data_IF_260169482873
#
_entry.id   IF_260169482873
#
_cell.length_a   1.000
_cell.length_b   1.000
_cell.length_c   1.000
_cell.angle_alpha   90.00
_cell.angle_beta   90.00
_cell.angle_gamma   90.00
#
_symmetry.space_group_name_H-M   'P 1'
#
loop_
_entity.id
_entity.type
_entity.pdbx_description
1 polymer ?
#
# COMPACT_ATOMS: atom_id res chain seq x y z
N UNK A 1 -11.53 20.17 6.68
CA UNK A 1 -11.69 19.03 8.27
C UNK A 1 -11.78 19.77 9.38
N UNK A 2 -12.95 19.68 10.21
CA UNK A 2 -12.84 20.20 11.65
C UNK A 2 -11.91 19.05 12.25
N UNK A 3 -11.13 19.64 13.18
CA UNK A 3 -9.83 19.02 13.78
C UNK A 3 -10.30 17.50 14.13
N UNK A 4 -11.68 17.37 14.49
CA UNK A 4 -12.25 16.08 15.26
C UNK A 4 -12.42 15.07 13.75
N UNK A 5 -13.32 15.48 12.70
CA UNK A 5 -13.15 14.73 11.82
C UNK A 5 -12.03 14.09 10.54
N UNK A 6 -11.12 15.40 10.92
CA UNK A 6 -9.53 14.92 10.39
C UNK A 6 -9.07 13.92 11.44
N UNK A 7 -8.82 13.99 12.62
CA UNK A 7 -8.48 12.95 13.20
C UNK A 7 -9.12 11.24 13.04
N UNK A 8 -10.48 11.18 13.10
CA UNK A 8 -10.76 10.08 12.29
C UNK A 8 -10.83 9.46 11.22
N UNK A 9 -10.75 10.16 10.54
CA UNK A 9 -10.23 10.15 8.83
C UNK A 9 -8.38 9.85 8.72
N UNK A 10 -7.84 10.31 9.88
CA UNK A 10 -6.36 9.90 9.54
C UNK A 10 -6.02 8.23 9.76
N UNK A 11 -6.98 8.17 10.86
CA UNK A 11 -7.26 7.04 11.70
C UNK A 11 -7.29 5.45 10.91
N UNK A 12 -8.90 6.01 10.16
CA UNK A 12 -9.05 5.09 9.19
C UNK A 12 -8.63 4.68 7.98
N UNK A 13 -7.62 5.92 7.82
CA UNK A 13 -6.87 5.83 6.64
C UNK A 13 -5.76 4.96 7.04
N UNK A 14 -5.16 5.06 8.07
CA UNK A 14 -3.98 4.05 8.43
C UNK A 14 -4.55 2.79 8.76
N UNK A 15 -5.30 2.77 9.02
CA UNK A 15 -6.21 1.51 8.90
C UNK A 15 -6.23 0.89 7.76
N UNK A 16 -6.99 1.40 6.95
CA UNK A 16 -7.08 1.22 5.46
C UNK A 16 -6.13 1.13 4.74
N UNK A 17 -4.65 1.58 5.22
CA UNK A 17 -3.21 1.43 4.52
C UNK A 17 -2.73 0.04 5.42
N UNK A 18 -2.79 -0.87 6.70
CA UNK A 18 -3.01 -1.81 7.61
C UNK A 18 -3.67 -3.11 7.08
N UNK A 19 -4.28 -3.06 6.09
CA UNK A 19 -5.20 -3.95 5.41
C UNK A 19 -5.03 -4.30 4.51
N UNK A 20 -3.97 -3.56 4.02
CA UNK A 20 -3.35 -4.08 2.29
C UNK A 20 -2.43 -4.83 2.19
N UNK A 21 -1.28 -5.28 2.98
CA UNK A 21 -0.60 -6.84 3.54
C UNK A 21 -1.68 -7.47 3.92
N UNK A 22 -2.54 -7.66 4.32
CA UNK A 22 -3.60 -8.30 4.72
C UNK A 22 -4.98 -8.82 4.39
N UNK A 23 -5.23 -7.75 3.07
CA UNK A 23 -6.06 -8.39 2.35
C UNK A 23 -6.23 -9.67 1.83
N UNK A 24 -7.63 -10.80 2.06
CA UNK A 24 -7.66 -11.50 1.20
C UNK A 24 -8.44 -11.63 -0.03
N UNK A 25 -8.03 -12.81 -0.78
CA UNK A 25 -8.70 -12.13 -2.25
C UNK A 25 -10.03 -13.15 -2.42
N UNK A 26 -10.90 -12.95 -2.16
CA UNK A 26 -12.32 -13.93 -2.18
C UNK A 26 -12.81 -13.40 -3.69
N UNK A 27 -13.12 -14.26 -3.97
CA UNK A 27 -14.07 -14.89 -5.52
C UNK A 27 -15.65 -15.08 -5.36
N UNK A 28 -16.05 -13.98 -5.37
CA UNK A 28 -17.78 -13.99 -5.35
C UNK A 28 -18.02 -14.71 -6.59
N UNK A 29 -19.62 -15.51 -6.06
CA UNK A 29 -19.86 -17.02 -6.97
C UNK A 29 -20.03 -16.71 -7.96
N UNK A 30 -20.69 -17.03 -9.30
CA UNK A 30 -21.12 -17.07 -10.10
C UNK A 30 -20.88 -16.09 -11.66
N UNK A 31 -19.42 -15.25 -11.18
CA UNK A 31 -19.56 -14.03 -12.14
C UNK A 31 -17.96 -13.56 -12.19
N UNK A 32 -16.78 -14.43 -11.59
CA UNK A 32 -15.92 -14.22 -11.85
C UNK A 32 -15.10 -13.44 -10.97
N UNK A 33 -15.79 -12.52 -9.99
CA UNK A 33 -15.83 -11.35 -9.38
C UNK A 33 -14.59 -11.69 -8.21
N UNK A 34 -13.55 -10.83 -8.03
CA UNK A 34 -12.58 -11.23 -6.75
C UNK A 34 -12.23 -9.86 -6.18
N UNK A 35 -12.55 -9.98 -5.31
CA UNK A 35 -12.74 -8.66 -3.95
C UNK A 35 -11.47 -8.69 -3.19
N UNK A 36 -11.04 -7.81 -2.88
CA UNK A 36 -9.76 -8.22 -1.63
C UNK A 36 -11.05 -7.38 -0.61
N UNK A 37 -10.78 -8.38 0.19
CA UNK A 37 -11.49 -8.16 1.83
C UNK A 37 -10.19 -8.00 2.78
N UNK A 38 -10.60 -7.14 3.72
CA UNK A 38 -11.35 -5.65 3.76
C UNK A 38 -11.19 -4.23 3.17
N UNK A 39 -9.89 -5.10 2.53
CA UNK A 39 -9.65 -3.27 2.01
C UNK A 39 -10.19 -3.02 1.16
N UNK A 40 -10.71 -3.91 0.37
CA UNK A 40 -12.10 -2.87 -1.06
C UNK A 40 -13.01 -2.31 -0.42
N UNK A 41 -13.68 -2.15 0.44
CA UNK A 41 -14.64 -1.58 1.71
C UNK A 41 -14.09 -0.40 2.12
N UNK A 42 -12.98 -0.78 2.71
CA UNK A 42 -11.91 0.20 3.18
C UNK A 42 -11.71 1.63 2.63
N UNK A 43 -11.47 1.16 1.69
CA UNK A 43 -10.95 1.73 0.20
C UNK A 43 -11.79 2.82 0.07
N UNK A 44 -13.46 2.22 -0.60
CA UNK A 44 -14.82 2.34 -1.03
C UNK A 44 -15.23 3.75 0.32
N UNK A 45 -14.79 3.35 1.87
CA UNK A 45 -15.44 4.22 2.53
C UNK A 45 -14.53 5.61 2.51
N UNK A 46 -12.86 5.20 2.77
CA UNK A 46 -12.21 6.56 2.65
C UNK A 46 -12.67 7.54 1.42
N UNK A 47 -12.33 6.82 0.21
CA UNK A 47 -13.12 7.33 -0.89
C UNK A 47 -14.32 8.16 -0.96
N UNK A 48 -15.24 7.69 -0.26
CA UNK A 48 -16.82 8.16 -0.06
C UNK A 48 -16.24 9.46 0.87
N UNK A 49 -15.85 8.96 2.38
CA UNK A 49 -15.22 10.34 2.83
C UNK A 49 -14.67 11.86 2.62
N UNK A 50 -13.83 11.08 1.71
CA UNK A 50 -12.92 12.39 0.90
C UNK A 50 -13.61 12.82 -0.42
N UNK A 51 -14.59 12.28 -0.81
CA UNK A 51 -15.49 12.94 -1.98
C UNK A 51 -16.65 13.58 -1.12
N UNK A 52 -17.42 13.90 -0.10
CA UNK A 52 -18.36 14.45 0.65
C UNK A 52 -17.80 15.16 0.99
N UNK A 53 -16.46 15.32 1.87
CA UNK A 53 -15.56 16.76 2.64
C UNK A 53 -14.98 17.38 0.76
N UNK A 54 -14.69 17.37 -0.41
CA UNK A 54 -14.44 17.78 -0.93
C UNK A 54 -15.73 18.60 -1.51
N UNK A 55 -16.86 17.70 -1.76
CA UNK A 55 -18.31 18.85 -2.23
C UNK A 55 -18.78 19.60 -1.12
N UNK A 56 -18.78 19.18 -0.11
CA UNK A 56 -18.55 20.52 1.26
C UNK A 56 -17.30 21.93 1.43
N UNK A 57 -16.67 21.84 0.42
CA UNK A 57 -15.54 22.82 0.17
C UNK A 57 -13.73 22.54 1.10
N UNK A 58 -14.52 21.82 1.67
CA UNK A 58 -13.39 20.86 2.67
C UNK A 58 -11.97 20.42 1.77
N UNK A 59 -12.21 20.21 0.52
CA UNK A 59 -10.92 20.27 -0.25
C UNK A 59 -9.65 20.03 -0.20
N UNK A 60 -8.87 19.64 -0.91
CA UNK A 60 -7.16 19.54 -1.08
C UNK A 60 -7.02 21.39 -1.80
N UNK A 61 -6.43 22.19 -1.28
CA UNK A 61 -6.22 23.16 -1.69
C UNK A 61 -5.84 23.29 -3.37
N UNK A 62 -6.39 24.77 -4.14
CA UNK A 62 -6.19 24.02 -5.95
C UNK A 62 -4.73 24.55 -6.11
N UNK A 63 -4.09 24.73 -5.74
CA UNK A 63 -2.49 24.68 -5.89
C UNK A 63 -2.00 23.25 -5.86
N UNK A 64 -2.29 22.39 -4.95
CA UNK A 64 -2.29 20.69 -4.74
C UNK A 64 -2.91 20.39 -6.07
N UNK A 65 -4.15 20.66 -6.54
CA UNK A 65 -4.28 19.49 -7.91
C UNK A 65 -3.84 20.35 -9.12
N UNK A 66 -3.00 21.58 -8.90
CA UNK A 66 -2.53 22.20 -10.27
C UNK A 66 -1.33 21.35 -10.48
N UNK A 67 -0.91 20.96 -9.26
CA UNK A 67 0.36 19.84 -9.44
C UNK A 67 0.76 19.28 -10.44
N UNK A 68 1.98 18.99 -11.26
CA UNK A 68 2.39 18.42 -12.07
C UNK A 68 2.09 17.00 -11.84
N UNK A 69 2.40 16.33 -11.16
CA UNK A 69 2.19 14.87 -10.38
C UNK A 69 0.37 14.81 -10.45
N UNK A 70 -0.33 16.03 -10.17
CA UNK A 70 -1.85 15.72 -9.26
C UNK A 70 -2.24 15.66 -10.87
N UNK A 71 -1.75 16.50 -12.07
CA UNK A 71 -2.58 16.55 -13.30
C UNK A 71 -1.96 15.17 -13.97
N UNK A 72 -1.14 15.03 -13.73
CA UNK A 72 -0.45 13.52 -14.71
C UNK A 72 -1.38 12.39 -14.36
N UNK A 73 -1.55 12.06 -12.36
CA UNK A 73 -2.46 11.18 -12.31
C UNK A 73 -3.90 11.63 -12.85
N UNK A 74 -4.65 12.68 -13.15
CA UNK A 74 -5.29 13.37 -13.20
C UNK A 74 -6.52 12.90 -14.76
N UNK A 75 -4.88 13.06 -15.69
CA UNK A 75 -4.83 12.68 -17.05
C UNK A 75 -4.90 10.86 -17.26
N UNK A 76 -4.38 10.74 -16.49
CA UNK A 76 -4.61 9.32 -16.88
C UNK A 76 -5.49 8.77 -15.90
N UNK A 77 -6.37 9.16 -15.30
CA UNK A 77 -7.94 8.79 -14.96
C UNK A 77 -8.33 8.88 -16.23
N UNK A 78 -8.41 10.26 -16.65
CA UNK A 78 -9.28 10.68 -17.66
C UNK A 78 -9.17 9.79 -18.82
N UNK A 79 -8.02 9.24 -19.49
CA UNK A 79 -7.48 7.98 -20.51
C UNK A 79 -8.15 6.86 -19.97
N UNK A 80 -8.57 6.92 -18.61
CA UNK A 80 -8.63 5.12 -18.10
C UNK A 80 -10.51 5.19 -18.31
N UNK A 81 -10.92 6.62 -18.11
CA UNK A 81 -12.44 6.96 -18.50
C UNK A 81 -12.77 6.41 -19.76
N UNK A 82 -12.24 7.16 -20.68
CA UNK A 82 -12.21 7.47 -22.36
C UNK A 82 -12.18 5.75 -22.59
N UNK A 83 -11.29 5.06 -22.17
CA UNK A 83 -11.22 3.67 -22.37
C UNK A 83 -12.10 2.70 -22.42
N UNK A 84 -12.35 3.23 -21.06
CA UNK A 84 -13.43 2.16 -20.23
C UNK A 84 -14.84 2.50 -21.25
N UNK A 85 -15.05 3.50 -22.03
CA UNK A 85 -16.04 3.92 -22.40
C UNK A 85 -16.37 3.30 -23.55
N UNK A 86 -15.05 2.97 -24.71
CA UNK A 86 -15.03 2.27 -25.33
C UNK A 86 -14.41 1.36 -25.75
N UNK A 87 -14.93 0.71 -24.85
CA UNK A 87 -14.11 -0.93 -24.46
C UNK A 87 -15.51 -1.89 -25.04
N UNK A 88 -15.11 -2.46 -24.88
CA UNK A 88 -15.76 -4.14 -25.92
C UNK A 88 -17.21 -4.38 -24.59
N UNK A 89 -16.91 -4.12 -23.35
CA UNK A 89 -17.51 -4.71 -22.46
C UNK A 89 -17.45 -3.08 -21.37
N UNK A 90 -18.16 -2.11 -21.72
CA UNK A 90 -18.24 -0.76 -21.37
C UNK A 90 -18.43 -0.86 -19.79
N UNK A 91 -19.76 -1.95 -19.22
CA UNK A 91 -19.85 -2.39 -18.03
C UNK A 91 -18.18 -2.34 -17.33
N UNK A 92 -18.31 -3.79 -17.70
CA UNK A 92 -17.26 -4.25 -16.86
C UNK A 92 -15.75 -3.11 -16.50
N UNK A 93 -15.72 -2.15 -17.50
CA UNK A 93 -14.51 -1.14 -17.94
C UNK A 93 -15.02 -0.14 -16.90
N UNK A 94 -16.06 0.12 -16.81
CA UNK A 94 -16.50 1.60 -15.86
C UNK A 94 -16.33 1.21 -14.55
N UNK A 95 -16.80 -0.29 -14.34
CA UNK A 95 -16.59 -1.00 -12.99
C UNK A 95 -14.99 -0.78 -12.60
N UNK A 96 -13.82 -0.81 -13.24
CA UNK A 96 -12.60 -0.74 -13.14
C UNK A 96 -12.11 0.36 -13.37
N UNK A 97 -12.37 1.46 -13.51
CA UNK A 97 -12.52 2.44 -13.71
C UNK A 97 -12.49 3.66 -12.67
N UNK A 98 -13.86 2.90 -11.68
CA UNK A 98 -14.44 3.92 -10.46
C UNK A 98 -13.42 3.14 -9.47
N UNK A 99 -13.31 2.26 -9.41
CA UNK A 99 -12.35 1.18 -8.28
C UNK A 99 -11.14 1.80 -8.44
N UNK A 100 -10.31 2.00 -9.70
CA UNK A 100 -8.88 2.78 -9.53
C UNK A 100 -9.22 3.90 -9.06
N UNK A 101 -10.09 4.45 -9.94
CA UNK A 101 -10.20 5.60 -8.60
C UNK A 101 -10.39 6.22 -6.92
N UNK A 102 -11.27 5.41 -6.84
CA UNK A 102 -11.57 5.16 -5.40
C UNK A 102 -9.97 4.73 -4.48
N UNK A 103 -9.42 4.34 -5.34
CA UNK A 103 -8.15 3.93 -4.83
C UNK A 103 -7.35 5.09 -5.14
N UNK A 104 -6.63 5.29 -6.00
CA UNK A 104 -6.46 6.59 -6.53
C UNK A 104 -6.54 7.85 -5.64
N UNK A 105 -8.03 8.32 -5.39
CA UNK A 105 -8.55 8.87 -4.01
C UNK A 105 -8.40 8.78 -2.78
N UNK A 106 -8.18 7.65 -2.32
CA UNK A 106 -7.49 7.10 -1.16
C UNK A 106 -6.32 6.90 -0.67
N UNK A 107 -6.07 6.96 -1.57
CA UNK A 107 -4.22 7.02 -1.49
C UNK A 107 -3.41 8.37 -1.28
N UNK A 108 -3.71 8.38 -3.02
CA UNK A 108 -3.10 10.07 -3.40
C UNK A 108 -3.76 10.97 -2.47
N UNK A 109 -5.21 11.37 -2.55
CA UNK A 109 -5.62 12.50 -1.72
C UNK A 109 -5.89 12.33 -0.52
N UNK A 110 -5.72 11.20 0.38
CA UNK A 110 -5.90 10.91 1.14
C UNK A 110 -4.67 10.73 2.02
N UNK A 111 -3.61 10.16 1.16
CA UNK A 111 -2.23 10.17 1.74
C UNK A 111 -1.73 11.82 1.60
N UNK A 112 -2.10 12.67 1.17
CA UNK A 112 -1.68 14.23 1.21
C UNK A 112 -2.20 14.81 2.52
N UNK A 113 -3.14 14.12 2.99
CA UNK A 113 -3.70 14.87 4.35
C UNK A 113 -2.91 14.27 5.39
N UNK A 114 -2.60 12.98 5.43
CA UNK A 114 -1.75 12.40 6.37
C UNK A 114 -0.19 12.69 6.52
N UNK A 115 0.12 12.85 5.34
CA UNK A 115 1.44 13.49 4.84
C UNK A 115 1.81 14.68 5.35
N UNK A 116 0.99 16.00 5.22
CA UNK A 116 1.11 17.32 5.61
C UNK A 116 1.27 18.06 7.12
N UNK A 117 1.51 16.59 7.96
CA UNK A 117 2.11 16.60 9.57
C UNK A 117 3.44 15.78 9.23
N UNK A 118 4.01 16.28 8.01
CA UNK A 118 5.47 15.97 7.95
C UNK A 118 6.11 15.04 8.21
N UNK A 119 7.43 14.80 9.41
CA UNK A 119 7.98 13.85 9.79
C UNK A 119 7.29 12.65 10.35
N UNK A 120 6.33 13.29 11.30
CA UNK A 120 5.37 12.64 12.01
C UNK A 120 3.80 11.75 11.47
N UNK A 121 4.03 12.23 10.06
CA UNK A 121 3.31 12.02 9.51
C UNK A 121 3.62 10.49 8.65
N UNK A 122 4.97 10.42 8.25
CA UNK A 122 5.10 9.43 7.52
C UNK A 122 6.36 8.86 8.84
N UNK A 123 6.15 9.18 9.59
CA UNK A 123 6.55 7.75 10.85
C UNK A 123 5.06 6.93 10.92
N UNK A 124 3.71 7.43 11.27
CA UNK A 124 2.47 6.58 11.47
C UNK A 124 2.39 6.25 9.91
N UNK A 125 2.26 6.20 8.92
CA UNK A 125 1.94 5.77 7.79
C UNK A 125 3.23 4.10 8.02
N UNK A 126 4.51 4.62 7.83
CA UNK A 126 5.95 3.80 8.07
C UNK A 126 4.97 2.42 8.98
N UNK A 127 4.70 3.13 10.22
CA UNK A 127 4.45 2.47 11.29
C UNK A 127 2.95 1.67 11.02
N UNK A 128 1.68 2.17 10.74
CA UNK A 128 0.37 1.01 9.80
C UNK A 128 1.25 0.06 9.29
N UNK A 129 1.63 0.42 7.45
CA UNK A 129 1.92 -0.51 7.49
C UNK A 129 2.79 -1.94 7.43
N UNK A 130 3.80 -1.30 8.15
CA UNK A 130 4.80 -2.38 8.84
C UNK A 130 3.47 -3.31 10.00
N UNK A 131 2.87 -2.73 10.75
CA UNK A 131 1.79 -3.54 11.62
C UNK A 131 1.26 -4.07 10.26
N UNK A 132 0.42 -4.24 9.50
CA UNK A 132 -0.36 -4.54 8.13
C UNK A 132 0.92 -5.97 8.00
N UNK A 133 1.82 -5.43 7.61
CA UNK A 133 2.99 -6.54 6.63
C UNK A 133 3.83 -7.87 7.55
N UNK A 134 4.01 -7.11 9.04
CA UNK A 134 4.46 -8.44 10.07
C UNK A 134 3.59 -9.32 10.47
N UNK A 135 2.32 -9.23 10.93
CA UNK A 135 1.96 -10.67 10.94
C UNK A 135 2.00 -11.49 9.80
N UNK A 136 2.08 -11.16 8.31
CA UNK A 136 2.20 -11.45 6.82
C UNK A 136 3.64 -12.18 6.72
N UNK A 137 4.67 -11.73 7.60
CA UNK A 137 6.02 -12.22 7.22
C UNK A 137 5.90 -13.07 8.81
N UNK A 138 5.05 -12.92 9.79
CA UNK A 138 5.21 -14.04 10.82
C UNK A 138 4.73 -15.45 10.03
N UNK A 139 3.50 -15.49 9.32
CA UNK A 139 3.22 -16.20 8.62
C UNK A 139 3.96 -17.14 7.68
N UNK A 140 4.36 -16.07 6.83
CA UNK A 140 5.39 -17.06 5.83
C UNK A 140 6.67 -17.61 6.49
N UNK A 141 7.23 -17.40 7.31
CA UNK A 141 7.92 -17.79 8.34
C UNK A 141 7.74 -18.96 8.82
N UNK A 142 6.30 -18.91 9.57
CA UNK A 142 6.13 -20.05 10.23
C UNK A 142 5.50 -21.34 9.12
N UNK A 143 4.80 -21.09 7.92
CA UNK A 143 4.81 -22.25 6.91
C UNK A 143 6.05 -22.39 6.39
N UNK A 144 6.99 -21.81 5.82
CA UNK A 144 7.83 -21.93 5.60
C UNK A 144 9.18 -22.75 5.74
N UNK A 145 8.70 -22.68 7.62
CA UNK A 145 9.75 -23.25 8.61
C UNK A 145 8.97 -24.80 8.28
N UNK A 146 8.57 -25.14 8.22
CA UNK A 146 7.31 -26.67 7.99
C UNK A 146 7.91 -27.35 7.09
N UNK A 147 8.91 -26.86 6.19
CA UNK A 147 9.41 -27.48 4.99
C UNK A 147 10.90 -27.16 4.65
N UNK A 148 11.52 -26.50 5.50
CA UNK A 148 12.99 -26.57 6.00
C UNK A 148 13.59 -25.18 4.98
N UNK A 149 12.60 -24.45 4.41
CA UNK A 149 12.71 -23.20 3.49
C UNK A 149 12.63 -23.59 2.24
N UNK A 150 12.58 -25.06 1.28
CA UNK A 150 12.68 -25.93 0.50
C UNK A 150 12.37 -24.76 -0.99
N UNK A 151 12.99 -24.33 -1.60
CA UNK A 151 12.53 -23.92 -3.16
C UNK A 151 11.28 -23.96 -3.99
N UNK A 152 10.68 -25.20 -3.59
CA UNK A 152 9.75 -25.34 -4.23
C UNK A 152 8.57 -25.25 -3.44
N UNK A 153 7.92 -24.43 -1.98
CA UNK A 153 7.38 -24.02 -0.87
C UNK A 153 7.26 -22.59 -1.26
N UNK A 154 8.66 -21.90 -1.54
CA UNK A 154 8.95 -20.44 -1.77
C UNK A 154 7.70 -19.64 -2.67
N UNK A 155 7.32 -20.90 -3.63
CA UNK A 155 6.27 -19.73 -4.52
C UNK A 155 4.81 -19.92 -3.62
N UNK A 156 4.72 -20.66 -2.68
CA UNK A 156 3.48 -20.75 -2.19
C UNK A 156 3.22 -20.45 -0.67
N UNK A 157 3.99 -19.80 0.00
CA UNK A 157 4.31 -19.47 1.39
C UNK A 157 3.91 -17.95 1.63
N UNK A 158 3.78 -17.03 0.52
CA UNK A 158 2.68 -15.99 0.59
C UNK A 158 1.23 -16.03 1.15
N UNK A 159 0.75 -17.46 0.66
CA UNK A 159 -0.76 -17.53 0.30
C UNK A 159 -1.20 -17.53 1.81
N UNK A 160 -2.22 -17.34 2.21
CA UNK A 160 -2.96 -16.58 1.51
C UNK A 160 -3.15 -14.82 1.22
N UNK A 161 -1.97 -14.45 1.89
CA UNK A 161 -2.18 -12.92 1.24
C UNK A 161 -1.62 -12.63 0.15
N UNK A 162 -0.64 -13.45 -0.47
CA UNK A 162 0.06 -13.33 -1.21
C UNK A 162 -0.23 -14.72 -2.29
N UNK A 163 -0.47 -14.06 -3.26
CA UNK A 163 -0.75 -14.96 -4.36
C UNK A 163 0.40 -15.43 -5.63
N UNK A 164 1.08 -14.27 -5.55
CA UNK A 164 2.22 -14.28 -6.00
C UNK A 164 3.76 -14.19 -5.54
N UNK A 165 4.50 -15.03 -5.28
CA UNK A 165 6.24 -14.88 -4.55
C UNK A 165 6.64 -13.75 -5.02
N UNK A 166 6.48 -13.29 -5.87
CA UNK A 166 7.50 -11.75 -6.47
C UNK A 166 6.56 -10.63 -5.77
N UNK A 167 5.56 -10.45 -5.94
CA UNK A 167 4.65 -9.44 -4.96
C UNK A 167 4.67 -9.47 -3.66
N UNK A 168 4.77 -10.34 -3.46
CA UNK A 168 5.32 -10.68 -1.73
C UNK A 168 6.78 -10.15 -1.59
N UNK A 169 8.12 -10.44 -2.55
CA UNK A 169 9.28 -10.42 -2.33
C UNK A 169 9.49 -8.96 -2.46
N UNK A 170 8.03 -7.99 -3.94
CA UNK A 170 8.63 -6.83 -4.16
C UNK A 170 8.33 -5.81 -2.51
N UNK A 171 7.13 -6.06 -1.92
CA UNK A 171 6.47 -6.09 -0.98
C UNK A 171 7.44 -5.77 0.36
N UNK A 172 8.27 -6.97 0.45
CA UNK A 172 9.41 -7.10 1.66
C UNK A 172 10.67 -5.94 1.34
N UNK A 173 10.79 -5.73 0.18
CA UNK A 173 12.05 -5.08 -0.34
C UNK A 173 11.77 -3.75 0.26
N UNK A 174 10.40 -3.28 -0.36
CA UNK A 174 9.93 -2.27 -0.67
C UNK A 174 10.05 -1.22 1.26
N UNK A 175 9.61 -2.55 1.76
CA UNK A 175 9.13 -2.32 3.51
C UNK A 175 10.88 -2.45 3.95
N UNK A 176 11.82 -2.89 3.39
CA UNK A 176 13.30 -2.76 3.78
C UNK A 176 13.63 -1.52 3.55
N UNK A 177 13.36 -1.19 1.91
CA UNK A 177 13.84 0.40 1.67
C UNK A 177 13.75 1.61 2.75
N UNK A 178 11.79 1.03 3.16
CA UNK A 178 11.34 2.60 3.89
C UNK A 178 12.30 2.26 5.25
N UNK A 179 12.35 1.41 5.87
CA UNK A 179 13.26 1.46 7.19
C UNK A 179 14.28 1.10 6.99
N UNK A 180 14.86 1.60 6.07
CA UNK A 180 17.07 2.32 5.75
C UNK A 180 16.94 3.72 5.76
N UNK A 181 15.41 4.21 5.30
CA UNK A 181 14.97 5.64 4.64
C UNK A 181 15.13 6.01 6.08
N UNK A 182 14.36 5.42 7.20
CA UNK A 182 13.69 6.00 8.67
C UNK A 182 14.93 6.22 9.55
N UNK A 183 16.09 4.84 9.26
CA UNK A 183 17.31 5.06 9.93
C UNK A 183 18.21 5.98 9.46
N UNK A 184 18.43 6.32 8.30
CA UNK A 184 19.04 6.88 7.97
C UNK A 184 18.02 8.30 8.13
N UNK A 185 17.23 8.60 8.33
CA UNK A 185 16.69 10.07 8.31
C UNK A 185 16.47 10.31 10.17
N UNK A 186 16.98 9.29 10.63
CA UNK A 186 16.85 9.56 12.20
C UNK A 186 18.52 9.75 12.74
N UNK A 187 19.63 9.45 11.41
CA UNK A 187 20.68 9.96 12.10
C UNK A 187 21.25 10.91 11.68
N UNK A 188 20.39 11.21 10.21
CA UNK A 188 21.03 13.20 10.45
C UNK A 188 19.92 14.45 11.32
N UNK A 189 19.08 13.93 11.84
CA UNK A 189 18.45 14.31 12.56
C UNK A 189 18.88 14.44 14.28
N UNK A 190 19.39 12.99 14.55
CA UNK A 190 20.41 13.38 15.79
C UNK A 190 21.62 12.87 16.09
N UNK A 191 22.18 13.09 14.56
CA UNK A 191 23.96 12.38 14.44
C UNK A 191 23.82 10.81 15.02
N UNK A 192 22.73 9.68 15.70
CA UNK A 192 22.64 8.52 15.70
C UNK A 192 22.13 7.68 15.02
N UNK A 193 22.68 7.00 14.28
CA UNK A 193 21.69 5.63 14.06
C UNK A 193 20.72 4.89 14.11
N UNK A 194 19.32 4.99 13.17
CA UNK A 194 18.25 4.77 13.90
C UNK A 194 18.21 3.07 14.17
N UNK A 195 18.50 2.94 15.38
CA UNK A 195 18.97 1.14 15.18
C UNK A 195 18.11 0.02 15.36
N UNK A 196 16.72 0.82 15.92
CA UNK A 196 15.90 -0.29 15.65
C UNK A 196 15.04 -0.64 14.03
N UNK A 197 15.02 0.69 13.72
CA UNK A 197 14.60 0.41 12.26
C UNK A 197 15.90 0.00 11.35
N UNK A 198 17.00 0.16 11.67
CA UNK A 198 18.51 -0.81 10.96
C UNK A 198 17.96 -2.14 11.35
N UNK A 199 17.96 -2.64 13.06
CA UNK A 199 17.83 -4.00 13.21
C UNK A 199 16.52 -5.01 12.13
N UNK A 200 15.11 -3.96 12.15
CA UNK A 200 14.42 -4.63 11.64
C UNK A 200 14.36 -4.86 9.89
N UNK A 201 15.08 -3.98 9.55
CA UNK A 201 15.68 -3.83 7.95
C UNK A 201 16.61 -5.06 8.02
N UNK A 202 17.67 -5.63 8.86
CA UNK A 202 18.72 -6.51 8.52
C UNK A 202 17.53 -7.85 8.71
N UNK A 203 16.94 -8.03 9.34
CA UNK A 203 15.94 -8.64 10.17
C UNK A 203 15.00 -9.66 9.01
N UNK A 204 14.59 -8.34 7.96
CA UNK A 204 13.91 -9.02 6.93
C UNK A 204 15.18 -9.83 5.80
N UNK A 205 16.59 -9.80 6.04
CA UNK A 205 17.37 -10.71 5.00
C UNK A 205 17.08 -12.07 5.04
N UNK A 206 17.28 -12.59 5.91
CA UNK A 206 16.90 -14.17 6.09
C UNK A 206 15.49 -14.48 5.39
N UNK A 207 14.38 -13.36 5.79
CA UNK A 207 12.86 -13.78 4.93
C UNK A 207 13.25 -13.56 3.29
N UNK A 208 13.94 -12.40 3.18
CA UNK A 208 14.43 -12.19 1.49
C UNK A 208 15.25 -13.37 0.86
N UNK A 209 15.70 -14.28 1.67
CA UNK A 209 16.53 -14.69 0.99
C UNK A 209 15.60 -16.18 0.41
N UNK A 210 14.90 -16.26 1.59
CA UNK A 210 13.88 -17.63 1.97
C UNK A 210 12.96 -17.12 0.61
N UNK A 211 12.25 -16.57 0.51
CA UNK A 211 11.87 -16.00 -0.59
C UNK A 211 12.26 -16.22 -2.08
N UNK A 212 13.57 -16.84 -2.09
CA UNK A 212 13.99 -16.96 -3.37
C UNK A 212 13.80 -16.08 -4.53
N UNK A 213 13.75 -14.40 -4.76
CA UNK A 213 12.98 -13.47 -5.42
C UNK A 213 14.09 -13.44 -6.81
N UNK A 214 15.28 -13.82 -7.17
CA UNK A 214 15.99 -12.88 -7.63
C UNK A 214 15.77 -11.51 -8.21
N UNK A 215 14.70 -11.62 -8.33
CA UNK A 215 14.71 -9.80 -8.97
C UNK A 215 14.24 -8.96 -7.56
N UNK A 216 13.67 -9.49 -6.62
CA UNK A 216 13.86 -9.15 -5.55
C UNK A 216 15.08 -8.15 -4.59
N UNK A 217 16.05 -9.59 -4.84
CA UNK A 217 17.66 -8.77 -4.85
C UNK A 217 18.02 -7.93 -5.71
N UNK A 218 17.96 -7.74 -6.57
CA UNK A 218 17.97 -6.75 -7.48
C UNK A 218 17.52 -5.61 -7.28
N UNK A 219 16.46 -5.43 -7.42
CA UNK A 219 15.26 -4.40 -6.27
C UNK A 219 16.10 -3.69 -5.47
N UNK A 220 16.85 -3.92 -4.25
CA UNK A 220 17.33 -4.72 -2.59
C UNK A 220 18.59 -3.53 -3.31
N UNK A 221 19.26 -3.68 -4.18
CA UNK A 221 20.84 -3.39 -4.62
C UNK A 221 20.63 -2.60 -5.52
N UNK A 222 20.08 -2.15 -6.41
CA UNK A 222 19.45 -1.16 -6.89
C UNK A 222 18.72 0.44 -6.37
N UNK A 223 18.30 0.28 -5.45
CA UNK A 223 16.73 1.07 -4.62
C UNK A 223 16.41 1.18 -5.65
N UNK A 224 15.36 0.37 -6.47
CA UNK A 224 14.17 0.70 -7.22
C UNK A 224 13.16 -0.13 -6.54
#
# INVERSE_FOLDING_TARGET
>A
MTGGLRRSFVTLWLVTLASVPLSLRWAVSSGGMVVAVPLELLVAVCAMVLLLAWVSGRGPEGSLLLHPVSLAVAIGLGWTLVTAMTSVDPLVSLKYALVRAAYIVTFFVGGLAVFSNGAVGARRVAAAGLAGFLPVIGWTVWRHAASGFAYKTSVEVGAPFYTNHLEYGATLVFWMLVLLGLAMAHRVRTGRMGMGALILALGFLPVLWAAHSRSAWLALIAGV
#
